data_IF_390373003406
#
_entry.id   IF_390373003406
#
_cell.length_a   1.000
_cell.length_b   1.000
_cell.length_c   1.000
_cell.angle_alpha   90.00
_cell.angle_beta   90.00
_cell.angle_gamma   90.00
#
_symmetry.space_group_name_H-M   'P 1'
#
loop_
_entity.id
_entity.type
_entity.pdbx_description
1 polymer ?
#
# COMPACT_ATOMS: atom_id res chain seq x y z
N UNK A 1 10.98 22.47 15.32
CA UNK A 1 9.31 22.29 14.17
C UNK A 1 9.62 23.35 13.14
N UNK A 2 9.12 22.87 11.88
CA UNK A 2 8.90 24.08 10.77
C UNK A 2 7.91 25.01 11.10
N UNK A 3 8.57 26.08 10.32
CA UNK A 3 7.27 27.17 10.28
C UNK A 3 5.92 26.55 10.19
N UNK A 4 4.45 27.02 10.48
CA UNK A 4 3.28 26.79 10.05
C UNK A 4 3.29 26.87 8.74
N UNK A 5 2.67 26.04 7.39
CA UNK A 5 2.48 27.08 6.40
C UNK A 5 3.68 27.11 5.28
N UNK A 6 5.00 26.85 6.23
CA UNK A 6 6.27 27.08 4.89
C UNK A 6 6.09 25.46 4.33
N UNK A 7 6.81 25.78 2.93
CA UNK A 7 7.46 25.00 2.60
C UNK A 7 7.80 23.51 3.15
N UNK A 8 7.66 22.35 2.94
CA UNK A 8 7.83 21.39 3.58
C UNK A 8 7.44 21.47 4.97
N UNK A 9 6.22 22.06 5.86
CA UNK A 9 5.57 21.93 6.79
C UNK A 9 4.12 20.89 6.48
N UNK A 10 4.10 19.68 7.28
CA UNK A 10 2.99 18.90 7.29
C UNK A 10 1.58 19.71 7.36
N UNK A 11 0.69 19.36 6.61
CA UNK A 11 -0.36 19.95 6.63
C UNK A 11 -1.72 19.19 6.86
N UNK A 12 -2.33 19.04 7.68
CA UNK A 12 -3.67 18.28 7.94
C UNK A 12 -4.95 19.06 6.61
N UNK A 13 -4.93 18.11 5.92
CA UNK A 13 -6.63 18.55 5.36
C UNK A 13 -7.66 17.41 5.60
N UNK A 14 -8.02 16.86 6.56
CA UNK A 14 -8.72 15.98 7.15
C UNK A 14 -9.01 14.17 6.33
N UNK A 15 -7.25 14.34 6.16
CA UNK A 15 -6.78 12.70 5.57
C UNK A 15 -5.90 12.25 6.21
N UNK A 16 -5.47 10.81 6.21
CA UNK A 16 -4.43 10.55 6.86
C UNK A 16 -4.18 10.79 8.53
N UNK A 17 -5.01 10.84 9.33
CA UNK A 17 -4.99 11.88 10.71
C UNK A 17 -4.26 10.75 11.80
N UNK A 18 -4.19 9.68 11.52
CA UNK A 18 -3.08 8.93 12.26
C UNK A 18 -1.47 9.17 11.63
N UNK A 19 -1.01 9.18 10.49
CA UNK A 19 0.05 9.73 9.76
C UNK A 19 0.73 11.15 10.39
N UNK A 20 -0.68 12.10 9.98
CA UNK A 20 -0.19 13.84 10.17
C UNK A 20 0.18 13.23 11.72
N UNK A 21 -0.97 12.87 13.08
CA UNK A 21 -0.58 12.83 14.35
C UNK A 21 1.03 12.36 14.95
N UNK A 22 1.10 11.45 13.99
CA UNK A 22 2.67 10.65 14.33
C UNK A 22 3.49 11.91 14.07
N UNK A 23 3.61 11.97 12.84
CA UNK A 23 4.49 13.54 12.38
C UNK A 23 4.87 14.67 13.10
N UNK A 24 3.42 14.88 13.46
CA UNK A 24 3.58 16.39 14.48
C UNK A 24 4.17 15.63 16.26
N UNK A 25 3.94 14.66 16.44
CA UNK A 25 4.59 13.88 17.61
C UNK A 25 5.91 13.73 17.34
N UNK A 26 6.67 13.35 16.57
CA UNK A 26 8.09 13.04 15.88
C UNK A 26 8.62 14.69 15.80
N UNK A 27 7.88 15.25 15.39
CA UNK A 27 8.41 16.66 15.19
C UNK A 27 8.45 17.41 16.55
N UNK A 28 7.38 17.38 17.43
CA UNK A 28 7.16 17.90 18.54
C UNK A 28 8.14 17.37 19.91
N UNK A 29 8.62 15.86 19.41
CA UNK A 29 9.74 15.50 20.44
C UNK A 29 11.04 16.08 19.91
N UNK A 30 11.06 16.03 18.80
CA UNK A 30 12.29 16.26 18.31
C UNK A 30 12.64 18.05 18.56
N UNK A 31 11.63 18.74 18.83
CA UNK A 31 11.42 19.88 19.53
C UNK A 31 12.00 20.49 20.61
N UNK A 32 11.72 19.31 21.62
CA UNK A 32 11.88 19.05 22.82
C UNK A 32 10.30 19.78 23.62
N UNK A 33 9.53 19.70 22.99
CA UNK A 33 8.51 20.52 23.15
C UNK A 33 7.17 19.27 24.43
N UNK A 34 6.69 19.95 25.05
CA UNK A 34 6.06 19.01 26.40
C UNK A 34 4.75 18.68 25.74
N UNK A 35 4.34 17.48 26.23
CA UNK A 35 2.95 17.19 25.64
C UNK A 35 1.89 17.70 25.80
N UNK A 36 1.52 18.54 26.92
CA UNK A 36 0.68 19.95 27.05
C UNK A 36 0.50 20.72 26.51
N UNK A 37 1.85 20.95 26.00
CA UNK A 37 1.47 22.32 24.45
C UNK A 37 1.12 21.57 23.00
N UNK A 38 0.69 20.20 22.84
CA UNK A 38 0.55 19.45 21.26
C UNK A 38 -0.84 19.84 20.99
N UNK A 39 -2.16 20.49 21.51
CA UNK A 39 -3.09 20.64 21.21
C UNK A 39 -3.51 21.57 20.91
N UNK A 40 -2.59 22.77 21.48
CA UNK A 40 -2.20 24.67 20.59
C UNK A 40 -1.52 24.23 19.74
N UNK A 41 -0.33 23.46 19.51
CA UNK A 41 0.86 22.68 18.66
C UNK A 41 0.22 22.80 17.30
N UNK A 42 -0.74 21.71 17.35
CA UNK A 42 -1.47 21.32 15.94
C UNK A 42 -2.62 22.52 15.28
N UNK A 43 -3.17 23.24 15.67
CA UNK A 43 -4.41 24.20 15.07
C UNK A 43 -3.30 24.93 14.08
N UNK A 44 -1.76 25.37 14.24
CA UNK A 44 -1.33 25.96 12.97
C UNK A 44 -1.11 24.79 12.01
N UNK A 45 -1.22 23.92 11.61
CA UNK A 45 -0.49 22.65 11.41
C UNK A 45 -1.84 22.08 10.15
N UNK A 46 -3.52 22.51 11.04
CA UNK A 46 -4.22 22.37 9.95
C UNK A 46 -5.09 23.29 8.86
N UNK A 47 -5.75 22.82 8.04
CA UNK A 47 -6.39 23.57 6.74
C UNK A 47 -7.10 24.71 7.77
N UNK A 48 -7.08 25.98 7.16
CA UNK A 48 -8.39 26.54 7.35
C UNK A 48 -9.44 26.75 7.76
N UNK A 49 -10.03 24.89 6.99
CA UNK A 49 -11.08 24.55 6.90
C UNK A 49 -11.47 23.79 8.36
N UNK A 50 -10.52 23.42 9.00
CA UNK A 50 -10.12 22.15 10.33
C UNK A 50 -9.91 23.13 10.99
N UNK A 51 -9.17 24.25 10.95
CA UNK A 51 -8.56 24.84 12.14
C UNK A 51 -10.51 25.87 12.80
N UNK A 52 -10.79 26.14 11.64
CA UNK A 52 -12.44 26.72 11.94
C UNK A 52 -13.69 25.83 12.75
N UNK A 53 -13.23 24.40 12.29
CA UNK A 53 -14.15 23.30 13.34
C UNK A 53 -13.73 22.71 14.27
N UNK A 54 -12.61 22.62 14.64
CA UNK A 54 -12.20 22.72 16.10
C UNK A 54 -11.10 23.50 17.03
N UNK A 55 -10.73 24.85 16.56
CA UNK A 55 -10.21 26.05 17.67
C UNK A 55 -11.27 25.93 18.55
N UNK A 56 -12.76 25.80 18.64
CA UNK A 56 -13.41 26.24 19.63
C UNK A 56 -13.59 25.21 20.21
N UNK A 57 -13.21 23.64 20.05
CA UNK A 57 -13.12 22.65 21.09
C UNK A 57 -12.63 22.89 22.16
N UNK A 58 -13.15 22.49 23.65
CA UNK A 58 -12.27 22.04 24.66
C UNK A 58 -10.95 21.29 25.17
N UNK A 59 -11.21 20.53 24.15
CA UNK A 59 -9.69 19.63 23.59
C UNK A 59 -8.84 20.05 23.77
N UNK A 60 -8.79 21.26 22.94
CA UNK A 60 -7.95 21.64 22.19
C UNK A 60 -7.05 22.82 22.81
N UNK A 61 -8.17 23.61 23.87
CA UNK A 61 -7.86 24.47 24.82
C UNK A 61 -7.36 23.98 25.92
N UNK A 62 -7.31 22.60 26.27
CA UNK A 62 -6.81 22.13 27.35
C UNK A 62 -5.11 21.27 27.15
N UNK A 63 -4.87 20.96 28.16
CA UNK A 63 -3.15 20.18 28.31
C UNK A 63 -3.38 18.70 27.81
N UNK A 64 -4.80 18.54 27.57
CA UNK A 64 -5.11 16.62 27.62
C UNK A 64 -4.75 16.24 26.03
N UNK A 65 -3.35 16.19 25.55
CA UNK A 65 -2.89 15.54 24.39
C UNK A 65 -3.42 14.36 24.34
N UNK A 66 -4.12 13.60 24.52
CA UNK A 66 -4.93 12.09 24.34
C UNK A 66 -6.19 12.41 24.08
N UNK A 67 -7.10 13.75 24.96
CA UNK A 67 -8.74 13.62 24.49
C UNK A 67 -8.02 14.34 23.51
N UNK A 68 -7.43 15.69 22.80
CA UNK A 68 -7.50 16.21 21.33
C UNK A 68 -7.13 15.25 20.47
N UNK A 69 -6.16 14.21 20.70
CA UNK A 69 -5.97 12.72 19.58
C UNK A 69 -7.16 12.10 19.23
N UNK A 70 -8.07 11.42 20.40
CA UNK A 70 -9.32 10.79 20.62
C UNK A 70 -10.40 11.69 19.68
N UNK A 71 -10.10 13.05 20.07
CA UNK A 71 -11.30 13.65 19.08
C UNK A 71 -10.84 13.91 17.53
N UNK A 72 -9.59 14.08 17.37
CA UNK A 72 -9.24 14.52 16.03
C UNK A 72 -9.85 12.78 14.96
N UNK A 73 -9.41 11.87 16.06
CA UNK A 73 -9.53 10.77 15.06
C UNK A 73 -10.80 10.40 15.21
N UNK A 74 -12.12 10.51 16.31
CA UNK A 74 -13.14 10.43 16.15
C UNK A 74 -13.66 11.28 15.13
N UNK A 75 -13.34 12.17 14.71
CA UNK A 75 -13.95 13.55 13.97
C UNK A 75 -13.54 13.40 12.39
N UNK A 76 -12.43 12.98 12.54
CA UNK A 76 -11.53 12.44 10.70
C UNK A 76 -11.81 10.95 10.57
N UNK A 77 -11.97 9.65 11.57
CA UNK A 77 -11.64 8.54 11.53
C UNK A 77 -12.15 7.93 10.02
N UNK A 78 -13.45 8.73 9.52
CA UNK A 78 -14.56 8.46 8.34
C UNK A 78 -13.80 8.86 6.97
N UNK A 79 -12.63 9.75 7.44
CA UNK A 79 -11.89 10.49 6.39
C UNK A 79 -10.76 10.14 6.18
N UNK A 80 -10.24 9.73 7.70
CA UNK A 80 -8.65 8.86 7.32
C UNK A 80 -8.46 7.99 6.60
N UNK A 81 -9.44 7.07 6.42
CA UNK A 81 -9.20 6.22 5.09
C UNK A 81 -9.67 7.08 3.96
N UNK A 82 -8.34 7.69 3.27
CA UNK A 82 -8.03 8.04 2.14
C UNK A 82 -9.02 7.07 1.07
N UNK A 83 -9.81 8.00 -0.15
CA UNK A 83 -10.65 7.40 -0.64
C UNK A 83 -10.42 5.73 -0.87
N UNK A 84 -11.98 5.55 -0.81
CA UNK A 84 -11.85 3.81 -0.49
C UNK A 84 -11.42 3.23 -1.30
N UNK A 85 -10.22 1.98 -1.29
CA UNK A 85 -10.39 1.04 -2.39
C UNK A 85 -11.59 -0.17 -2.48
N UNK A 86 -12.26 -0.32 -3.03
CA UNK A 86 -12.95 -1.03 -3.64
C UNK A 86 -13.20 -1.98 -3.95
N UNK A 87 -13.46 -3.16 -3.90
CA UNK A 87 -13.83 -4.27 -4.07
C UNK A 87 -13.86 -4.49 -5.52
N UNK A 88 -14.70 -3.42 -5.98
CA UNK A 88 -14.57 -3.19 -7.78
C UNK A 88 -13.58 -2.69 -8.25
N UNK A 89 -12.59 -1.71 -7.92
CA UNK A 89 -11.38 -1.02 -8.02
C UNK A 89 -10.32 -2.13 -8.13
N UNK A 90 -10.23 -3.56 -7.32
CA UNK A 90 -9.86 -4.53 -7.07
C UNK A 90 -10.13 -5.59 -8.32
N UNK A 91 -11.23 -5.47 -8.95
CA UNK A 91 -11.93 -6.25 -9.62
C UNK A 91 -11.38 -5.63 -11.12
N UNK A 92 -11.15 -4.30 -10.95
CA UNK A 92 -10.65 -3.76 -12.32
C UNK A 92 -9.31 -3.68 -12.28
N UNK A 93 -8.29 -3.76 -11.68
CA UNK A 93 -7.37 -3.80 -11.39
C UNK A 93 -6.65 -5.20 -12.23
N UNK A 94 -7.43 -6.32 -11.52
CA UNK A 94 -7.63 -7.66 -11.86
C UNK A 94 -7.96 -8.13 -13.56
N UNK A 95 -8.90 -7.38 -13.95
CA UNK A 95 -9.01 -8.09 -15.58
C UNK A 95 -8.01 -6.75 -16.34
N UNK A 96 -7.71 -5.38 -15.88
CA UNK A 96 -6.98 -5.00 -16.86
C UNK A 96 -5.55 -5.28 -16.53
N UNK A 97 -5.10 -5.76 -15.61
CA UNK A 97 -4.27 -6.47 -15.04
C UNK A 97 -3.56 -8.31 -16.38
N UNK A 98 -5.14 -8.56 -16.52
CA UNK A 98 -5.45 -9.93 -17.16
C UNK A 98 -5.03 -9.35 -18.73
N UNK A 99 -5.78 -8.30 -19.01
CA UNK A 99 -5.81 -8.21 -20.55
C UNK A 99 -4.55 -7.17 -21.34
N UNK A 100 -3.50 -7.28 -19.89
CA UNK A 100 -2.46 -6.80 -20.73
C UNK A 100 -1.45 -7.71 -21.47
N UNK A 101 -0.63 -7.90 -22.11
CA UNK A 101 0.47 -8.13 -22.81
C UNK A 101 1.27 -8.91 -21.47
N UNK A 102 1.86 -10.38 -21.93
CA UNK A 102 2.87 -11.07 -21.06
C UNK A 102 3.40 -9.79 -20.20
N UNK A 103 4.33 -10.98 -18.60
CA UNK A 103 5.20 -9.51 -18.17
C UNK A 103 6.41 -10.06 -18.88
N UNK A 104 7.03 -9.26 -19.50
CA UNK A 104 8.89 -9.51 -20.51
C UNK A 104 9.51 -9.05 -19.21
N UNK A 105 9.22 -8.09 -18.06
CA UNK A 105 10.41 -7.51 -17.41
C UNK A 105 10.10 -8.38 -15.58
N UNK A 106 11.02 -8.31 -14.95
CA UNK A 106 10.25 -8.07 -13.62
C UNK A 106 10.69 -6.62 -12.87
N UNK A 107 11.03 -5.68 -13.93
CA UNK A 107 9.44 -4.40 -13.61
C UNK A 107 8.60 -4.19 -13.72
N UNK A 108 7.47 -5.29 -14.48
CA UNK A 108 6.55 -5.39 -15.23
C UNK A 108 5.75 -6.07 -13.69
N UNK A 109 6.43 -7.04 -13.18
CA UNK A 109 5.99 -7.66 -12.22
C UNK A 109 6.02 -6.60 -10.83
N UNK A 110 7.28 -6.35 -10.29
CA UNK A 110 7.01 -5.18 -9.33
C UNK A 110 6.16 -4.07 -9.54
N UNK A 111 5.94 -3.59 -10.41
CA UNK A 111 4.87 -2.63 -10.75
C UNK A 111 3.53 -3.17 -10.53
N UNK A 112 3.30 -4.36 -10.89
CA UNK A 112 2.04 -4.78 -10.89
C UNK A 112 1.68 -5.29 -9.25
N UNK A 113 2.68 -6.00 -8.76
CA UNK A 113 2.44 -6.17 -6.99
C UNK A 113 2.30 -4.88 -6.14
N UNK A 114 2.95 -3.91 -6.78
CA UNK A 114 2.97 -2.36 -6.10
C UNK A 114 1.12 -1.72 -5.78
N UNK A 115 1.22 -2.10 -6.84
CA UNK A 115 -0.49 -1.67 -7.54
C UNK A 115 -1.44 -2.34 -6.79
N UNK A 116 -1.49 -3.85 -7.02
CA UNK A 116 -1.90 -4.78 -5.97
C UNK A 116 -2.30 -4.83 -4.75
N UNK A 117 -0.82 -4.45 -3.97
CA UNK A 117 -0.79 -3.98 -2.75
C UNK A 117 -1.51 -2.92 -2.62
N UNK A 118 -1.26 -1.86 -3.10
CA UNK A 118 -2.21 -0.63 -2.75
C UNK A 118 -3.53 -0.80 -2.18
N UNK A 119 -4.37 -1.65 -3.48
CA UNK A 119 -5.88 -1.65 -3.28
C UNK A 119 -5.70 -3.12 -2.21
N UNK A 120 -5.39 -4.33 -2.76
CA UNK A 120 -5.90 -5.32 -1.56
C UNK A 120 -5.32 -4.95 -0.09
N UNK A 121 -3.95 -4.22 -0.03
CA UNK A 121 -3.52 -4.07 1.48
C UNK A 121 -4.73 -3.54 2.21
N UNK A 122 -5.17 -2.12 1.90
CA UNK A 122 -6.24 -1.45 2.14
C UNK A 122 -7.40 -2.22 2.11
N UNK A 123 -7.89 -3.36 1.04
CA UNK A 123 -9.48 -4.37 1.92
C UNK A 123 -8.88 -5.21 2.51
N UNK A 124 -7.81 -5.17 2.86
CA UNK A 124 -7.33 -6.19 4.28
C UNK A 124 -7.31 -5.84 5.21
N UNK A 125 -6.73 -4.23 5.27
CA UNK A 125 -6.79 -3.46 6.78
C UNK A 125 -8.23 -2.95 7.20
N UNK A 126 -9.20 -2.99 6.03
CA UNK A 126 -10.81 -2.88 6.57
C UNK A 126 -11.44 -4.34 6.57
N UNK A 127 -10.85 -5.30 6.71
CA UNK A 127 -11.05 -6.70 7.06
C UNK A 127 -12.22 -7.05 5.46
N UNK A 128 -12.00 -6.67 4.57
CA UNK A 128 -13.17 -6.76 3.10
C UNK A 128 -12.84 -8.03 2.65
N UNK A 129 -11.44 -8.20 2.46
CA UNK A 129 -10.89 -9.50 2.25
C UNK A 129 -10.14 -10.22 3.88
N UNK A 130 -10.07 -11.64 3.52
CA UNK A 130 -9.26 -12.54 4.13
C UNK A 130 -7.83 -12.13 2.85
N UNK A 131 -7.00 -12.74 4.17
CA UNK A 131 -5.73 -12.66 3.33
C UNK A 131 -4.98 -14.29 2.27
N UNK A 132 -6.29 -15.14 2.41
CA UNK A 132 -6.53 -16.17 1.61
C UNK A 132 -6.73 -15.74 0.12
N UNK A 133 -8.44 -14.52 0.51
CA UNK A 133 -8.81 -14.08 -0.65
C UNK A 133 -7.58 -13.20 -1.41
N UNK A 134 -7.10 -12.68 -0.38
CA UNK A 134 -5.94 -11.68 -1.50
C UNK A 134 -4.92 -12.48 -2.36
N UNK A 135 -4.60 -13.66 -1.78
CA UNK A 135 -3.55 -14.55 -2.62
C UNK A 135 -4.46 -14.71 -3.95
N UNK A 136 -5.53 -15.50 -3.43
CA UNK A 136 -6.19 -15.84 -4.87
C UNK A 136 -6.54 -14.84 -5.69
N UNK A 137 -6.82 -13.83 -5.68
CA UNK A 137 -6.89 -12.18 -6.62
C UNK A 137 -5.75 -12.03 -6.99
N UNK A 138 -4.46 -11.84 -6.10
CA UNK A 138 -3.14 -11.71 -6.96
C UNK A 138 -2.75 -12.64 -7.79
N UNK A 139 -3.49 -14.70 -8.01
CA UNK A 139 -3.06 -15.15 -8.52
C UNK A 139 -4.32 -15.30 -10.18
N UNK A 140 -5.47 -14.42 -9.78
CA UNK A 140 -6.06 -13.96 -11.02
C UNK A 140 -5.74 -13.04 -11.51
N UNK A 141 -5.09 -11.89 -11.16
CA UNK A 141 -5.01 -10.54 -11.90
C UNK A 141 -3.60 -11.07 -12.98
N UNK A 142 -3.06 -12.50 -12.45
CA UNK A 142 -1.62 -12.72 -13.56
C UNK A 142 -2.37 -13.11 -15.18
N UNK A 143 -1.21 -12.45 -16.26
CA UNK A 143 -1.41 -12.87 -17.33
C UNK A 143 -1.74 -14.65 -17.43
N UNK A 144 -1.71 -14.82 -18.96
CA UNK A 144 -1.98 -16.26 -18.81
C UNK A 144 -0.88 -17.28 -18.91
N UNK A 145 0.03 -16.71 -19.39
CA UNK A 145 1.70 -17.49 -19.64
C UNK A 145 2.06 -17.26 -18.38
N UNK A 146 1.84 -16.13 -17.83
CA UNK A 146 2.36 -16.37 -16.36
C UNK A 146 1.99 -17.44 -15.14
N UNK A 147 0.58 -17.43 -15.13
CA UNK A 147 -0.25 -18.50 -14.37
C UNK A 147 -0.01 -19.53 -15.18
N UNK A 148 0.35 -19.57 -16.31
CA UNK A 148 0.38 -21.72 -16.61
C UNK A 148 2.68 -21.78 -15.94
N UNK A 149 3.07 -20.89 -16.05
CA UNK A 149 4.50 -21.12 -15.74
C UNK A 149 4.41 -21.26 -13.87
N UNK A 150 3.65 -20.67 -13.44
CA UNK A 150 3.62 -20.57 -12.04
C UNK A 150 2.93 -22.11 -11.48
N UNK A 151 1.81 -22.32 -12.70
CA UNK A 151 1.10 -24.34 -12.19
C UNK A 151 2.05 -25.15 -12.55
N UNK A 152 2.79 -24.82 -13.47
CA UNK A 152 4.34 -25.92 -13.43
C UNK A 152 4.85 -26.07 -12.64
N UNK A 153 5.52 -24.57 -11.85
CA UNK A 153 6.70 -24.91 -10.93
C UNK A 153 6.01 -25.19 -9.38
N UNK A 154 4.74 -24.68 -9.00
CA UNK A 154 4.30 -24.84 -7.63
C UNK A 154 3.80 -26.61 -7.28
N UNK A 155 4.05 -27.26 -6.35
CA UNK A 155 3.89 -28.58 -5.59
C UNK A 155 2.48 -28.20 -5.68
N UNK A 156 1.83 -29.93 -6.30
CA UNK A 156 0.36 -30.10 -6.10
C UNK A 156 -0.62 -29.85 -4.79
N UNK A 157 -0.11 -29.57 -3.70
CA UNK A 157 -0.95 -29.11 -2.90
C UNK A 157 -1.30 -27.81 -2.74
N UNK A 158 -0.25 -26.64 -3.45
CA UNK A 158 -0.47 -25.15 -3.33
C UNK A 158 -1.74 -25.42 -4.93
N UNK A 159 -2.16 -26.11 -5.55
CA UNK A 159 -2.69 -25.78 -6.79
C UNK A 159 -4.64 -25.96 -6.59
N UNK A 160 -4.32 -26.18 -5.37
CA UNK A 160 -6.16 -25.63 -4.45
C UNK A 160 -6.73 -24.51 -4.37
N UNK A 161 -7.97 -24.30 -4.30
CA UNK A 161 -8.69 -22.88 -3.60
C UNK A 161 -8.34 -22.61 -2.29
N UNK A 162 -8.21 -23.71 -1.41
CA UNK A 162 -8.04 -24.25 -0.09
C UNK A 162 -6.84 -24.01 0.40
N UNK A 163 -5.85 -23.92 -0.35
CA UNK A 163 -4.35 -23.61 -0.05
C UNK A 163 -3.50 -22.61 -1.13
N UNK A 164 -4.10 -21.58 -1.49
CA UNK A 164 -3.27 -20.80 -2.16
C UNK A 164 -2.12 -20.34 -1.88
N UNK A 165 -1.11 -20.91 -3.09
CA UNK A 165 0.12 -20.24 -2.66
C UNK A 165 0.45 -18.50 -2.43
N UNK A 166 1.35 -18.06 -1.68
CA UNK A 166 1.29 -16.99 -0.81
C UNK A 166 2.01 -16.03 -2.15
N UNK A 167 1.80 -14.75 -1.73
CA UNK A 167 2.00 -13.69 -3.23
C UNK A 167 3.78 -13.76 -2.79
N UNK A 168 4.67 -13.86 -2.07
CA UNK A 168 6.15 -13.77 -1.91
C UNK A 168 6.23 -15.29 -2.42
N UNK A 169 5.76 -16.64 -2.32
CA UNK A 169 6.04 -17.84 -3.24
C UNK A 169 5.62 -17.57 -4.87
N UNK A 170 4.68 -16.66 -4.98
CA UNK A 170 4.07 -16.38 -6.51
C UNK A 170 5.25 -15.55 -7.11
N UNK A 171 5.66 -14.69 -6.63
CA UNK A 171 6.99 -13.54 -6.78
C UNK A 171 8.05 -14.25 -6.85
N UNK A 172 8.51 -15.38 -6.19
CA UNK A 172 9.74 -16.01 -6.11
C UNK A 172 9.85 -16.99 -7.38
N UNK A 173 8.83 -17.45 -7.80
CA UNK A 173 8.95 -18.47 -8.44
C UNK A 173 8.58 -17.52 -9.92
N UNK A 174 7.93 -16.69 -10.26
CA UNK A 174 7.49 -15.44 -11.38
C UNK A 174 9.14 -14.86 -11.69
N UNK A 175 9.68 -14.48 -10.59
CA UNK A 175 11.21 -13.63 -11.32
C UNK A 175 12.08 -15.16 -11.15
N UNK A 176 12.00 -15.99 -10.86
CA UNK A 176 12.74 -17.56 -11.61
C UNK A 176 12.80 -17.30 -13.31
N UNK A 177 11.74 -16.72 -13.68
CA UNK A 177 11.10 -16.88 -15.25
C UNK A 177 12.44 -15.51 -16.18
N UNK A 178 12.20 -14.86 -14.56
CA UNK A 178 13.46 -13.38 -15.43
C UNK A 178 14.92 -13.71 -15.29
N UNK A 179 15.53 -14.91 -14.55
CA UNK A 179 16.52 -15.02 -14.30
C UNK A 179 17.44 -15.18 -15.22
N UNK A 180 18.77 -14.42 -15.27
CA UNK A 180 19.47 -14.87 -16.69
C UNK A 180 20.76 -15.80 -16.70
N UNK A 181 20.88 -16.39 -15.50
CA UNK A 181 20.88 -17.84 -15.23
C UNK A 181 20.93 -18.88 -15.14
N UNK A 182 19.47 -18.79 -16.70
CA UNK A 182 18.61 -20.17 -16.58
C UNK A 182 19.23 -20.54 -17.72
N UNK A 183 19.76 -22.54 -17.69
CA UNK A 183 19.61 -22.97 -18.71
C UNK A 183 19.16 -23.14 -19.89
N UNK A 184 17.93 -22.54 -20.13
CA UNK A 184 17.03 -22.76 -21.06
C UNK A 184 17.10 -21.55 -21.98
N UNK A 185 18.27 -20.79 -22.05
CA UNK A 185 19.20 -18.87 -22.02
C UNK A 185 20.33 -19.36 -22.73
N UNK A 186 20.89 -20.60 -22.55
CA UNK A 186 22.20 -21.42 -23.08
C UNK A 186 21.37 -22.00 -24.33
N UNK A 187 20.23 -22.56 -24.10
CA UNK A 187 20.24 -23.52 -25.44
C UNK A 187 19.59 -22.37 -26.83
N UNK A 188 19.20 -20.87 -26.80
CA UNK A 188 19.13 -19.90 -27.68
C UNK A 188 20.23 -19.63 -28.43
N UNK A 189 21.42 -19.56 -27.64
CA UNK A 189 22.47 -18.92 -27.90
C UNK A 189 23.56 -20.16 -28.85
N UNK A 190 23.16 -21.07 -28.35
CA UNK A 190 24.01 -22.55 -28.97
C UNK A 190 23.25 -22.64 -30.71
N UNK A 191 22.05 -22.17 -31.86
CA UNK A 191 21.58 -22.42 -33.03
C UNK A 191 21.66 -21.44 -33.56
N UNK A 192 22.92 -20.71 -33.47
CA UNK A 192 22.94 -19.67 -34.65
C UNK A 192 24.91 -19.55 -34.93
N UNK A 193 25.58 -19.99 -34.32
CA UNK A 193 26.96 -19.90 -35.54
C UNK A 193 27.22 -21.73 -35.45
N UNK A 194 27.26 -21.93 -36.69
CA UNK A 194 27.96 -23.32 -37.11
C UNK A 194 27.30 -23.49 -38.59
N UNK A 195 28.15 -22.06 -39.74
CA UNK A 195 29.13 -22.62 -40.66
C UNK A 195 29.08 -23.76 -41.22
N UNK A 196 28.30 -24.11 -43.15
CA UNK A 196 29.66 -22.49 -43.77
C UNK A 196 28.72 -22.75 -45.03
#
# INVERSE_FOLDING_TARGET
MPVPRSVGAPIFEGRYVHDFLNIIESLANAAGKSKAEYPSLILPYCSDEIKRSIEYADEFIGTDWQAAKEFLIQLYESSDLGPASSIDQLRAYIQESQGKTEFTKRLDLDHYHQGFLAIAGQLKKRGIIDGTEMNLKFYQGLPRGTKTFLMSQLPTENRTTTSPPTITQMIKVINYKFDPNRLEFFEDYVSNDDEE
#
